data_IF_900711366428
#
_entry.id   IF_900711366428
#
_cell.length_a   1.000
_cell.length_b   1.000
_cell.length_c   1.000
_cell.angle_alpha   90.00
_cell.angle_beta   90.00
_cell.angle_gamma   90.00
#
_symmetry.space_group_name_H-M   'P 1'
#
loop_
_entity.id
_entity.type
_entity.pdbx_description
1 polymer ?
#
# COMPACT_ATOMS: atom_id res chain seq x y z
N UNK A 1 26.67 7.79 -7.64
CA UNK A 1 26.22 7.27 -6.27
C UNK A 1 25.43 6.23 -5.80
N UNK A 2 26.23 5.04 -5.07
CA UNK A 2 26.08 3.83 -4.96
C UNK A 2 24.36 3.65 -4.38
N UNK A 3 23.52 4.76 -4.51
CA UNK A 3 21.84 4.39 -3.99
C UNK A 3 21.63 3.22 -4.10
N UNK A 4 21.19 2.52 -3.41
CA UNK A 4 20.34 1.27 -3.45
C UNK A 4 18.49 1.88 -3.18
N UNK A 5 18.09 1.42 -3.85
CA UNK A 5 16.82 1.74 -3.82
C UNK A 5 15.77 0.16 -3.45
N UNK A 6 15.57 -0.26 -2.23
CA UNK A 6 15.17 -1.73 -2.12
C UNK A 6 13.25 -1.76 -2.66
N UNK A 7 12.73 -0.38 -2.36
CA UNK A 7 11.63 0.01 -2.58
C UNK A 7 11.17 0.68 -3.96
N UNK A 8 12.23 0.38 -4.82
CA UNK A 8 12.36 0.94 -6.37
C UNK A 8 11.33 0.04 -7.16
N UNK A 9 11.39 -0.95 -6.56
CA UNK A 9 10.03 -2.76 -7.20
C UNK A 9 8.68 -1.71 -7.05
N UNK A 10 8.84 -1.26 -6.00
CA UNK A 10 6.88 -0.53 -5.72
C UNK A 10 6.28 0.21 -6.82
N UNK A 11 7.39 1.26 -7.36
CA UNK A 11 7.70 2.58 -8.42
C UNK A 11 7.23 1.80 -9.95
N UNK A 12 6.11 2.67 -10.55
CA UNK A 12 6.66 2.96 -12.08
C UNK A 12 6.58 4.07 -12.22
N UNK A 13 7.64 4.10 -13.74
CA UNK A 13 7.40 5.89 -14.04
C UNK A 13 6.07 6.10 -14.87
N UNK A 14 5.65 7.57 -15.09
CA UNK A 14 4.40 7.73 -15.36
C UNK A 14 4.56 7.40 -16.93
N UNK A 15 5.51 7.49 -17.52
CA UNK A 15 5.75 6.73 -19.10
C UNK A 15 5.04 5.20 -18.89
N UNK A 16 5.74 4.61 -18.42
CA UNK A 16 5.60 3.33 -17.70
C UNK A 16 3.96 3.16 -17.63
N UNK A 17 3.32 3.69 -17.11
CA UNK A 17 2.00 3.72 -16.60
C UNK A 17 1.44 4.26 -17.73
N UNK A 18 1.45 4.99 -18.53
CA UNK A 18 0.67 5.75 -20.27
C UNK A 18 0.60 4.62 -21.07
N UNK A 19 1.90 4.26 -21.25
CA UNK A 19 1.98 2.99 -21.87
C UNK A 19 1.21 1.77 -21.70
N UNK A 20 1.41 0.89 -19.83
CA UNK A 20 1.11 -0.21 -19.89
C UNK A 20 -0.23 0.02 -19.94
N UNK A 21 -1.52 1.12 -19.44
CA UNK A 21 -2.74 1.50 -20.02
C UNK A 21 -3.07 1.34 -21.08
N UNK A 22 -2.26 2.12 -22.51
CA UNK A 22 -2.71 1.73 -23.85
C UNK A 22 -2.69 0.15 -24.13
N UNK A 23 -1.59 -0.43 -24.06
CA UNK A 23 -1.39 -1.18 -24.12
C UNK A 23 -2.29 -2.33 -23.82
N UNK A 24 -2.92 -2.56 -22.34
CA UNK A 24 -3.69 -3.23 -21.67
C UNK A 24 -5.34 -2.90 -22.64
N UNK A 25 -5.74 -1.84 -23.13
CA UNK A 25 -7.03 -2.06 -23.79
C UNK A 25 -6.58 -2.15 -25.20
N UNK A 26 -5.62 -2.08 -25.70
CA UNK A 26 -5.43 -2.78 -27.33
C UNK A 26 -5.33 -4.41 -27.03
N UNK A 27 -5.05 -5.25 -25.82
CA UNK A 27 -5.23 -6.07 -25.27
C UNK A 27 -6.70 -6.61 -25.28
N UNK A 28 -7.77 -5.54 -24.95
CA UNK A 28 -9.33 -5.57 -25.02
C UNK A 28 -9.45 -6.21 -23.51
N UNK A 29 -8.83 -5.67 -23.03
CA UNK A 29 -9.05 -5.34 -21.26
C UNK A 29 -9.65 -4.20 -20.75
N UNK A 30 -10.43 -4.34 -19.84
CA UNK A 30 -11.64 -3.50 -19.26
C UNK A 30 -10.75 -3.02 -18.08
N UNK A 31 -10.74 -1.90 -18.07
CA UNK A 31 -10.52 -1.09 -16.60
C UNK A 31 -11.70 -0.52 -16.05
N UNK A 32 -11.86 -0.91 -14.86
CA UNK A 32 -13.13 -0.80 -14.20
C UNK A 32 -12.72 -0.90 -12.68
N UNK A 33 -13.64 0.23 -12.22
CA UNK A 33 -13.60 0.31 -10.57
C UNK A 33 -13.52 -0.85 -9.51
N UNK A 34 -13.33 -0.79 -8.33
CA UNK A 34 -13.40 -1.70 -7.14
C UNK A 34 -14.61 -2.24 -6.90
N UNK A 35 -15.74 -0.99 -6.99
CA UNK A 35 -17.21 -1.49 -7.12
C UNK A 35 -17.86 -2.54 -8.19
N UNK A 36 -17.23 -1.89 -9.45
CA UNK A 36 -17.85 -2.73 -10.92
C UNK A 36 -16.91 -4.29 -10.67
N UNK A 37 -15.96 -4.00 -10.32
CA UNK A 37 -15.74 -5.81 -9.59
C UNK A 37 -16.45 -6.35 -9.15
N UNK A 38 -16.82 -5.75 -7.72
CA UNK A 38 -17.42 -6.34 -6.62
C UNK A 38 -18.84 -6.80 -6.94
N UNK A 39 -19.66 -5.40 -7.91
CA UNK A 39 -20.69 -6.04 -8.60
C UNK A 39 -20.76 -7.60 -9.86
N UNK A 40 -19.18 -7.69 -10.27
CA UNK A 40 -19.51 -8.56 -11.23
C UNK A 40 -19.39 -9.72 -10.72
N UNK A 41 -18.63 -9.99 -9.36
CA UNK A 41 -18.07 -11.23 -9.14
C UNK A 41 -19.39 -11.84 -8.12
N UNK A 42 -20.31 -10.70 -7.41
CA UNK A 42 -21.05 -10.80 -6.91
C UNK A 42 -22.62 -11.31 -7.87
N UNK A 43 -22.90 -10.83 -9.07
CA UNK A 43 -23.34 -11.52 -10.08
C UNK A 43 -22.71 -12.78 -11.37
N UNK A 44 -21.80 -13.21 -10.39
CA UNK A 44 -21.33 -14.02 -11.20
C UNK A 44 -21.09 -13.77 -12.67
N UNK A 45 -20.93 -12.48 -12.64
CA UNK A 45 -20.25 -12.44 -14.49
C UNK A 45 -19.12 -12.78 -14.63
N UNK A 46 -18.83 -12.75 -16.41
CA UNK A 46 -17.34 -12.91 -16.49
C UNK A 46 -16.54 -11.62 -16.26
N UNK A 47 -14.95 -12.07 -15.40
CA UNK A 47 -14.41 -11.09 -15.02
C UNK A 47 -13.22 -11.33 -15.85
N UNK A 48 -13.14 -11.78 -16.75
CA UNK A 48 -11.93 -12.26 -17.57
C UNK A 48 -11.09 -10.71 -18.25
N UNK A 49 -10.21 -10.39 -18.65
CA UNK A 49 -9.79 -9.10 -18.86
C UNK A 49 -9.90 -8.09 -18.03
N UNK A 50 -10.45 -8.15 -16.98
CA UNK A 50 -11.00 -6.57 -15.86
C UNK A 50 -9.56 -6.50 -14.89
N UNK A 51 -9.15 -5.11 -15.29
CA UNK A 51 -8.00 -5.03 -14.46
C UNK A 51 -8.73 -3.67 -13.25
N UNK A 52 -8.65 -3.61 -12.49
CA UNK A 52 -8.79 -2.41 -11.72
C UNK A 52 -7.49 -2.20 -10.96
N UNK A 53 -7.29 -0.49 -10.85
CA UNK A 53 -6.09 0.16 -10.45
C UNK A 53 -6.14 0.24 -9.14
N UNK A 54 -5.31 -0.16 -7.82
CA UNK A 54 -5.28 0.59 -6.45
C UNK A 54 -3.45 1.14 -6.01
N UNK A 55 -3.81 2.03 -5.29
CA UNK A 55 -2.17 3.14 -4.80
C UNK A 55 -2.70 3.05 -3.43
N UNK A 56 -1.05 2.66 -2.99
CA UNK A 56 -1.51 3.04 -1.59
C UNK A 56 -1.05 4.14 -0.48
N UNK A 57 -1.16 4.13 0.63
CA UNK A 57 -0.54 5.44 0.92
C UNK A 57 -0.53 6.30 1.32
N UNK A 58 -1.08 7.12 0.26
CA UNK A 58 -1.40 8.52 -0.40
C UNK A 58 -0.28 9.05 -0.86
N UNK A 59 0.65 8.45 -1.39
CA UNK A 59 1.88 9.34 -1.91
C UNK A 59 1.20 10.51 -2.76
N UNK A 60 2.49 11.81 -2.67
CA UNK A 60 1.31 13.03 -3.98
C UNK A 60 2.23 12.28 -4.74
N UNK A 61 2.80 11.73 -5.38
CA UNK A 61 3.14 10.89 -7.26
C UNK A 61 2.10 10.51 -7.29
N UNK A 62 0.67 10.06 -6.28
CA UNK A 62 -0.15 9.68 -6.77
C UNK A 62 -1.01 10.88 -7.68
N UNK A 63 -1.17 12.17 -6.68
CA UNK A 63 -1.69 12.80 -7.47
C UNK A 63 -1.24 14.16 -8.69
N UNK A 64 0.17 13.91 -8.96
CA UNK A 64 0.84 15.19 -9.37
C UNK A 64 0.89 13.85 -10.52
N UNK A 65 1.93 12.65 -10.75
CA UNK A 65 1.89 11.68 -11.64
C UNK A 65 0.93 10.89 -11.87
N UNK A 66 0.32 9.65 -11.05
CA UNK A 66 -0.89 8.65 -11.77
C UNK A 66 -2.20 9.22 -11.99
N UNK A 67 -2.82 10.41 -11.28
CA UNK A 67 -3.99 10.82 -12.04
C UNK A 67 -4.50 11.48 -13.01
N UNK A 68 -3.11 12.49 -13.31
CA UNK A 68 -3.59 12.99 -14.60
C UNK A 68 -3.71 11.75 -15.90
N UNK A 69 -3.14 10.39 -15.89
CA UNK A 69 -2.48 9.57 -16.35
C UNK A 69 -3.83 8.78 -16.69
N UNK A 70 -4.41 8.79 -15.29
CA UNK A 70 -5.69 7.95 -15.34
C UNK A 70 -7.03 8.63 -15.50
N UNK A 71 -6.85 9.56 -15.57
CA UNK A 71 -7.78 10.75 -16.06
C UNK A 71 -7.60 11.21 -17.75
N UNK A 72 -6.32 11.13 -18.36
CA UNK A 72 -6.15 10.72 -19.85
C UNK A 72 -7.07 9.79 -20.14
N UNK A 73 -6.78 8.46 -19.81
CA UNK A 73 -6.92 7.14 -20.22
C UNK A 73 -8.88 7.11 -19.84
N UNK A 74 -9.76 8.11 -18.91
CA UNK A 74 -10.98 7.26 -18.17
C UNK A 74 -10.36 6.27 -17.56
N UNK A 75 -9.87 6.48 -16.84
CA UNK A 75 -9.24 4.81 -16.15
C UNK A 75 -9.91 5.23 -14.61
N UNK A 76 -10.73 4.46 -13.76
CA UNK A 76 -11.06 4.53 -12.98
C UNK A 76 -9.71 3.37 -11.44
N UNK A 77 -9.60 4.16 -10.59
CA UNK A 77 -8.94 3.94 -9.16
C UNK A 77 -9.18 4.07 -8.29
N UNK A 78 -8.16 3.19 -7.09
CA UNK A 78 -8.48 3.14 -5.73
C UNK A 78 -7.35 3.87 -4.97
N UNK A 79 -7.46 4.79 -3.97
CA UNK A 79 -6.08 5.30 -3.28
C UNK A 79 -6.85 4.80 -1.59
N UNK A 80 -5.90 3.85 -1.32
CA UNK A 80 -6.29 3.93 -0.13
C UNK A 80 -5.07 4.91 0.83
N UNK A 81 -5.76 5.45 1.70
CA UNK A 81 -5.24 6.50 2.53
C UNK A 81 -4.69 6.22 3.48
N UNK A 82 -3.87 6.36 4.51
CA UNK A 82 -3.53 6.62 5.56
C UNK A 82 -3.36 7.96 5.80
N UNK A 83 -4.44 8.23 7.00
CA UNK A 83 -3.95 10.01 7.67
C UNK A 83 -3.08 10.17 8.12
N UNK A 84 -2.60 8.90 9.29
CA UNK A 84 -0.97 9.93 10.06
C UNK A 84 -0.05 10.03 8.72
N UNK A 85 -0.13 9.43 7.79
CA UNK A 85 1.25 10.10 6.36
C UNK A 85 0.76 11.26 6.24
N UNK A 86 -0.65 11.57 5.97
CA UNK A 86 -1.15 12.65 5.02
C UNK A 86 -0.86 14.04 6.11
N UNK A 87 -0.99 13.52 7.45
CA UNK A 87 -0.92 14.27 8.69
C UNK A 87 0.67 14.84 9.37
N UNK A 88 1.48 14.40 8.67
CA UNK A 88 2.73 13.99 9.03
C UNK A 88 2.82 13.57 10.19
N UNK A 89 1.98 13.11 11.19
CA UNK A 89 1.77 12.78 12.22
C UNK A 89 2.72 11.39 12.58
N UNK A 90 3.03 10.64 11.48
CA UNK A 90 3.84 9.38 11.87
C UNK A 90 5.08 9.64 10.57
N UNK A 91 6.31 8.43 10.62
CA UNK A 91 7.21 8.64 9.44
C UNK A 91 7.22 7.46 8.77
N UNK A 92 7.20 7.64 7.55
CA UNK A 92 7.69 6.61 6.69
C UNK A 92 9.14 6.01 6.54
N UNK A 93 9.08 5.53 8.12
CA UNK A 93 9.95 4.80 8.05
C UNK A 93 11.09 3.86 7.03
N UNK A 94 10.09 3.28 6.32
CA UNK A 94 10.64 2.74 5.20
C UNK A 94 12.02 3.18 4.37
N UNK A 95 11.35 4.36 3.54
CA UNK A 95 12.40 5.78 3.27
C UNK A 95 13.57 6.20 4.17
N UNK A 96 12.87 6.57 5.46
CA UNK A 96 14.81 6.86 6.26
C UNK A 96 15.28 5.90 6.17
N UNK A 97 15.06 4.36 6.99
CA UNK A 97 15.95 3.46 6.83
C UNK A 97 16.87 3.07 5.30
N UNK A 98 15.88 3.20 4.53
CA UNK A 98 16.57 3.38 2.61
C UNK A 98 17.53 4.43 2.77
N UNK A 99 17.11 5.92 2.98
CA UNK A 99 17.83 6.79 2.68
C UNK A 99 19.33 6.88 3.81
N UNK A 100 19.12 6.34 5.32
CA UNK A 100 20.06 5.99 6.28
C UNK A 100 21.20 5.17 5.24
N UNK A 101 20.69 3.80 4.96
CA UNK A 101 21.31 3.00 4.31
C UNK A 101 22.07 3.34 3.59
N UNK A 102 21.25 4.05 2.02
CA UNK A 102 22.30 3.90 0.94
C UNK A 102 23.45 5.58 1.71
N UNK A 103 23.16 6.17 2.78
CA UNK A 103 24.66 7.42 2.47
C UNK A 103 25.29 6.70 3.62
N UNK A 104 25.19 6.05 4.42
CA UNK A 104 26.27 5.24 5.26
C UNK A 104 26.47 4.02 5.38
N UNK A 105 28.02 3.79 5.53
CA UNK A 105 28.76 2.30 5.33
C UNK A 105 28.50 2.19 6.84
N UNK A 106 28.11 2.44 7.84
CA UNK A 106 28.21 2.19 9.10
C UNK A 106 26.46 2.64 9.91
N UNK A 107 25.89 2.20 9.95
CA UNK A 107 24.12 2.28 10.79
C UNK A 107 24.08 1.64 12.24
N UNK A 108 23.65 2.72 12.98
CA UNK A 108 23.27 1.93 14.35
C UNK A 108 21.65 2.10 14.56
N UNK A 109 21.94 0.51 15.03
CA UNK A 109 20.38 0.33 15.00
C UNK A 109 20.31 -0.38 16.58
N UNK A 110 18.85 -0.71 17.21
CA UNK A 110 19.07 -0.87 18.89
C UNK A 110 19.99 -1.15 19.45
N UNK A 111 21.21 -0.45 19.21
CA UNK A 111 22.72 -0.78 20.44
C UNK A 111 22.95 -1.20 19.52
N UNK A 112 23.32 -1.74 18.28
CA UNK A 112 24.14 -2.46 17.58
C UNK A 112 24.64 -1.56 16.56
N UNK A 113 25.74 -2.28 15.84
CA UNK A 113 26.47 -1.44 14.82
C UNK A 113 26.32 -2.54 13.52
N UNK A 114 26.20 -1.96 12.28
CA UNK A 114 25.95 -2.98 11.16
C UNK A 114 26.56 -1.76 9.71
N UNK A 115 27.28 -2.91 9.61
CA UNK A 115 28.76 -2.26 8.42
C UNK A 115 27.99 -3.13 7.35
N UNK A 116 27.63 -1.79 6.79
CA UNK A 116 26.95 -2.23 5.32
C UNK A 116 27.82 -1.13 3.83
N UNK A 117 28.75 -1.41 3.87
CA UNK A 117 29.82 -0.98 2.76
C UNK A 117 29.45 -1.60 1.23
N UNK A 118 28.95 -2.37 0.74
CA UNK A 118 28.96 -2.69 -0.36
C UNK A 118 26.83 -2.70 -0.66
N UNK A 119 26.86 -2.88 -2.17
CA UNK A 119 25.67 -2.53 -2.52
C UNK A 119 24.66 -3.76 -1.70
N UNK A 120 24.85 -4.76 -1.56
CA UNK A 120 24.67 -6.23 -1.48
C UNK A 120 24.64 -6.39 -0.05
N UNK A 121 25.40 -5.82 1.08
CA UNK A 121 25.13 -5.68 2.88
C UNK A 121 24.19 -4.45 3.05
N UNK A 122 24.22 -3.23 1.84
CA UNK A 122 23.08 -2.61 2.52
C UNK A 122 21.86 -3.03 1.82
N UNK A 123 21.47 -3.86 0.67
CA UNK A 123 20.07 -4.15 0.61
C UNK A 123 20.33 -5.45 1.93
N UNK A 124 21.30 -6.08 2.46
CA UNK A 124 20.39 -7.06 3.60
C UNK A 124 20.47 -6.62 4.64
N UNK A 125 20.68 -5.07 5.14
CA UNK A 125 20.51 -4.49 6.17
C UNK A 125 19.25 -4.26 6.29
N UNK A 126 18.65 -3.35 4.55
CA UNK A 126 17.17 -2.75 5.01
C UNK A 126 16.13 -3.88 5.30
N UNK A 127 16.51 -5.24 4.58
CA UNK A 127 15.39 -6.32 4.99
C UNK A 127 15.55 -6.75 6.11
N UNK A 128 17.10 -7.25 6.79
CA UNK A 128 17.23 -7.65 8.35
C UNK A 128 16.84 -6.54 8.99
N UNK A 129 16.23 -5.16 9.07
CA UNK A 129 15.69 -3.98 9.57
C UNK A 129 14.38 -4.05 9.15
N UNK A 130 14.08 -4.22 8.40
CA UNK A 130 12.91 -4.22 8.19
C UNK A 130 11.86 -5.23 8.49
N UNK A 131 12.33 -6.81 8.33
CA UNK A 131 11.63 -8.07 9.55
C UNK A 131 11.87 -7.52 10.64
N UNK A 132 12.82 -7.12 11.26
CA UNK A 132 12.58 -7.06 12.70
C UNK A 132 11.39 -5.74 13.25
N UNK A 133 11.48 -4.31 12.46
CA UNK A 133 10.68 -3.10 12.59
C UNK A 133 9.15 -3.47 12.37
N UNK A 134 9.25 -4.81 11.41
CA UNK A 134 7.02 -5.57 11.29
C UNK A 134 6.94 -6.33 12.44
N UNK A 135 7.99 -6.64 13.25
CA UNK A 135 7.88 -7.31 14.64
C UNK A 135 7.72 -6.85 15.54
N UNK A 136 7.66 -5.92 16.03
CA UNK A 136 7.26 -4.83 17.37
C UNK A 136 6.33 -4.81 17.05
N UNK A 137 6.09 -4.79 18.64
CA UNK A 137 4.51 -4.68 19.16
C UNK A 137 4.71 -2.63 19.24
N UNK A 138 3.39 -2.26 19.63
CA UNK A 138 3.22 -0.71 19.47
C UNK A 138 4.21 0.16 20.14
N UNK A 139 4.26 -0.36 21.25
CA UNK A 139 5.18 0.49 22.19
C UNK A 139 6.42 0.52 21.92
N UNK A 140 7.11 -0.69 20.89
CA UNK A 140 8.98 -0.76 20.89
C UNK A 140 8.76 0.07 19.13
N UNK A 141 7.55 -0.13 18.76
CA UNK A 141 7.53 0.57 17.32
C UNK A 141 7.97 1.57 17.14
N UNK A 142 7.48 2.42 17.97
CA UNK A 142 8.16 3.88 18.26
C UNK A 142 9.02 4.24 18.38
N UNK A 143 9.07 3.87 19.45
CA UNK A 143 10.51 3.92 20.42
C UNK A 143 11.53 3.51 19.73
N UNK A 144 11.44 2.38 19.08
CA UNK A 144 12.64 1.66 18.33
C UNK A 144 13.15 2.62 17.11
N UNK A 145 11.92 3.32 16.09
CA UNK A 145 12.39 4.18 15.36
C UNK A 145 12.43 5.21 15.36
N UNK A 146 12.13 5.77 16.74
CA UNK A 146 12.73 7.01 17.27
C UNK A 146 14.37 7.35 17.37
N UNK A 147 14.84 6.09 18.33
CA UNK A 147 15.69 6.06 18.35
C UNK A 147 16.98 5.81 17.27
N UNK A 148 16.86 5.39 16.45
CA UNK A 148 16.85 4.97 15.09
C UNK A 148 17.26 5.73 14.38
N UNK A 149 16.59 7.08 14.06
CA UNK A 149 16.42 8.17 13.67
C UNK A 149 17.40 9.61 14.08
N UNK A 150 17.44 9.17 15.41
CA UNK A 150 17.84 10.10 16.84
C UNK A 150 19.93 9.66 16.23
N UNK A 151 19.97 8.57 16.14
CA UNK A 151 21.41 7.69 15.96
C UNK A 151 21.78 8.06 15.09
N UNK A 152 21.24 8.17 13.99
CA UNK A 152 21.55 8.39 12.53
C UNK A 152 21.42 10.11 11.72
N UNK A 153 21.32 10.64 12.79
CA UNK A 153 20.99 12.14 12.27
C UNK A 153 19.94 12.63 11.54
N UNK A 154 18.54 12.25 11.25
CA UNK A 154 17.75 12.48 10.45
C UNK A 154 16.70 12.94 11.23
N UNK A 155 16.39 13.63 9.82
CA UNK A 155 14.63 14.35 10.63
C UNK A 155 14.26 13.98 9.31
N UNK A 156 13.27 13.06 9.73
CA UNK A 156 12.52 12.11 8.87
C UNK A 156 10.92 13.36 8.91
N UNK A 157 10.96 14.37 9.40
CA UNK A 157 9.58 15.76 9.20
C UNK A 157 9.99 16.08 8.00
N UNK A 158 11.34 16.33 7.61
CA UNK A 158 11.64 17.24 6.43
C UNK A 158 11.33 16.15 5.33
N UNK A 159 11.99 15.24 5.25
CA UNK A 159 12.21 14.11 4.28
C UNK A 159 10.94 14.06 4.02
N UNK A 160 9.31 13.47 4.79
CA UNK A 160 8.33 13.91 4.72
C UNK A 160 7.13 14.29 4.08
N UNK A 161 7.76 15.43 4.47
CA UNK A 161 6.86 17.14 3.78
C UNK A 161 6.30 16.91 2.25
N UNK A 162 7.67 16.52 1.20
CA UNK A 162 6.96 15.70 -0.13
C UNK A 162 6.96 14.71 -0.73
N UNK A 163 6.78 14.12 0.22
CA UNK A 163 5.89 12.34 -0.40
C UNK A 163 5.49 12.19 -0.34
N UNK A 164 4.04 12.95 0.26
CA UNK A 164 2.49 12.69 0.48
C UNK A 164 1.98 13.76 0.27
N UNK A 165 0.70 13.09 0.01
CA UNK A 165 -0.57 14.52 -0.75
C UNK A 165 -0.93 15.29 0.81
N UNK A 166 -1.53 16.27 0.73
CA UNK A 166 -1.86 17.11 1.37
C UNK A 166 -3.44 16.87 1.45
N UNK A 167 -4.44 17.06 2.87
CA UNK A 167 -5.94 17.01 2.61
C UNK A 167 -6.44 17.74 1.42
N UNK A 168 -6.02 18.68 1.28
CA UNK A 168 -6.87 19.40 0.18
C UNK A 168 -6.37 18.42 -1.20
N UNK A 169 -5.31 17.82 -1.30
CA UNK A 169 -5.43 17.14 -2.62
C UNK A 169 -6.38 15.88 -2.47
N UNK A 170 -6.12 15.43 -1.44
CA UNK A 170 -7.45 14.28 -1.21
C UNK A 170 -9.27 14.98 -1.51
N UNK A 171 -9.11 16.16 -0.84
CA UNK A 171 -10.60 16.91 -0.98
C UNK A 171 -10.58 17.13 -2.68
N UNK A 172 -9.53 17.25 -3.72
CA UNK A 172 -9.59 18.07 -5.02
C UNK A 172 -9.77 16.32 -5.95
N UNK A 173 -9.36 15.18 -5.44
CA UNK A 173 -9.37 13.85 -6.25
C UNK A 173 -10.93 13.94 -5.87
N UNK A 174 -11.57 13.42 -4.35
CA UNK A 174 -12.30 13.20 -4.07
C UNK A 174 -14.03 13.56 -4.59
N UNK A 175 -13.52 14.97 -5.92
CA UNK A 175 -15.18 15.27 -6.74
C UNK A 175 -14.68 14.78 -7.79
N UNK A 176 -13.92 14.05 -8.16
CA UNK A 176 -13.36 13.03 -9.41
C UNK A 176 -14.31 11.82 -9.39
N UNK A 177 -15.26 11.12 -10.05
CA UNK A 177 -15.88 10.05 -10.43
C UNK A 177 -14.82 9.07 -10.62
N UNK A 178 -13.39 9.24 -10.72
CA UNK A 178 -12.56 8.13 -11.72
C UNK A 178 -12.31 7.60 -10.34
N UNK A 179 -12.04 8.61 -8.90
CA UNK A 179 -11.31 7.95 -7.82
C UNK A 179 -11.73 8.00 -6.47
N UNK A 180 -11.86 6.79 -6.27
CA UNK A 180 -12.37 6.14 -5.09
C UNK A 180 -11.88 5.98 -3.91
N UNK A 181 -11.91 6.28 -3.27
CA UNK A 181 -10.83 6.19 -1.44
C UNK A 181 -11.13 5.21 -0.83
N UNK A 182 -10.21 4.66 -0.74
CA UNK A 182 -10.49 3.56 1.09
C UNK A 182 -9.52 4.23 2.05
N UNK A 183 -9.53 3.35 2.94
CA UNK A 183 -8.47 3.11 4.05
C UNK A 183 -7.67 2.39 4.20
N UNK A 184 -6.29 2.72 4.64
CA UNK A 184 -4.78 1.89 5.41
C UNK A 184 -4.49 2.15 6.17
N UNK A 185 -5.57 2.08 7.20
CA UNK A 185 -5.12 2.21 9.19
C UNK A 185 -4.92 3.70 9.32
N UNK A 186 -4.58 4.34 10.34
CA UNK A 186 -4.36 5.49 10.56
C UNK A 186 -2.79 5.56 10.84
N UNK A 187 -2.10 4.55 11.63
CA UNK A 187 -0.31 5.03 11.68
C UNK A 187 0.09 3.75 10.78
N UNK A 188 -0.21 3.51 9.87
CA UNK A 188 0.56 2.27 9.09
C UNK A 188 1.11 1.05 9.93
N UNK A 189 0.33 0.86 10.78
CA UNK A 189 0.67 -0.38 11.69
C UNK A 189 0.25 -1.75 11.26
N UNK A 190 1.61 -2.97 11.10
CA UNK A 190 1.15 -3.97 10.98
C UNK A 190 0.20 -4.57 11.57
N UNK A 191 -0.69 -5.53 11.78
CA UNK A 191 -2.05 -5.67 12.14
C UNK A 191 -1.87 -6.63 13.22
N UNK A 192 -1.17 -7.61 12.20
CA UNK A 192 -1.00 -8.69 13.32
C UNK A 192 0.09 -8.60 15.04
N UNK A 193 0.88 -7.07 15.31
CA UNK A 193 0.99 -6.70 16.56
C UNK A 193 0.03 -6.00 16.98
N UNK A 194 -0.98 -5.83 16.77
CA UNK A 194 -1.94 -5.36 17.70
C UNK A 194 -3.02 -5.96 18.10
N UNK A 195 -3.21 -5.83 19.33
CA UNK A 195 -4.52 -6.11 19.87
C UNK A 195 -6.10 -5.82 19.41
N UNK A 196 -6.98 -6.61 18.96
CA UNK A 196 -8.07 -6.67 18.67
C UNK A 196 -8.49 -4.97 18.94
N UNK A 197 -8.79 -4.48 19.72
CA UNK A 197 -9.10 -3.36 20.32
C UNK A 197 -7.74 -2.26 19.54
N UNK A 198 -7.42 -2.43 19.14
CA UNK A 198 -6.27 -1.11 18.97
C UNK A 198 -6.39 -1.54 17.25
N UNK A 199 -6.36 -2.60 16.66
CA UNK A 199 -6.81 -3.08 15.27
C UNK A 199 -7.92 -2.10 14.99
N UNK A 200 -9.23 -2.17 15.50
CA UNK A 200 -10.37 -1.73 16.15
C UNK A 200 -10.59 -0.06 15.78
N UNK A 201 -9.47 0.12 16.49
CA UNK A 201 -9.45 1.93 16.75
C UNK A 201 -8.80 2.81 15.77
N UNK A 202 -7.34 1.54 15.41
CA UNK A 202 -6.43 2.21 14.29
C UNK A 202 -7.56 2.14 12.74
N UNK A 203 -8.57 1.51 12.62
CA UNK A 203 -9.19 1.39 11.19
C UNK A 203 -10.52 2.85 11.33
N UNK A 204 -10.97 2.56 12.67
CA UNK A 204 -12.37 3.45 12.71
C UNK A 204 -11.50 4.81 13.04
N UNK A 205 -10.46 5.38 13.15
CA UNK A 205 -9.80 6.72 13.64
C UNK A 205 -9.21 7.26 12.22
N UNK A 206 -8.90 5.98 11.21
CA UNK A 206 -8.72 6.48 10.30
C UNK A 206 -10.06 6.93 9.00
N UNK A 207 -11.21 5.74 8.93
CA UNK A 207 -11.87 6.04 8.56
C UNK A 207 -12.99 7.52 8.57
N UNK A 208 -12.86 7.57 10.07
CA UNK A 208 -13.70 8.88 10.80
C UNK A 208 -12.75 10.80 10.16
N UNK A 209 -12.01 10.37 10.20
CA UNK A 209 -10.64 11.49 9.45
C UNK A 209 -10.77 11.15 7.88
N UNK A 210 -10.59 10.28 7.17
CA UNK A 210 -11.20 10.70 5.95
C UNK A 210 -12.24 10.92 5.69
N UNK A 211 -13.49 10.26 5.78
CA UNK A 211 -14.65 10.70 5.96
C UNK A 211 -15.15 11.85 6.08
N UNK A 212 -14.74 12.48 7.11
CA UNK A 212 -14.55 14.16 7.72
C UNK A 212 -14.09 15.06 6.69
N UNK A 213 -13.27 14.90 5.72
CA UNK A 213 -12.68 15.54 4.95
C UNK A 213 -13.46 15.17 3.55
N UNK A 214 -13.29 14.11 2.91
CA UNK A 214 -14.07 14.18 1.68
C UNK A 214 -15.63 13.97 1.56
N UNK A 215 -15.99 14.31 2.86
CA UNK A 215 -17.28 13.46 3.07
C UNK A 215 -17.92 12.72 2.40
N UNK A 216 -17.44 11.71 2.58
CA UNK A 216 -17.78 9.99 1.41
C UNK A 216 -17.71 9.31 2.92
N UNK A 217 -18.14 8.28 2.49
CA UNK A 217 -18.26 7.04 3.54
C UNK A 217 -17.10 6.17 2.80
N UNK A 218 -16.03 5.40 3.48
CA UNK A 218 -15.03 4.55 3.28
C UNK A 218 -16.07 2.99 3.37
N UNK A 219 -15.69 2.55 2.37
CA UNK A 219 -16.02 0.98 2.07
C UNK A 219 -15.15 0.14 1.61
N UNK A 220 -14.00 0.94 1.42
CA UNK A 220 -12.97 -0.19 1.11
C UNK A 220 -11.46 0.04 1.88
N UNK A 221 -10.81 -1.66 2.42
CA UNK A 221 -9.65 -1.13 2.77
C UNK A 221 -8.45 -1.72 2.34
N UNK A 222 -7.35 -1.21 2.65
CA UNK A 222 -6.05 -2.31 2.30
C UNK A 222 -5.28 -2.64 3.40
N UNK A 223 -4.65 -3.67 3.57
CA UNK A 223 -3.77 -4.06 4.71
C UNK A 223 -2.87 -3.28 4.55
N UNK A 224 -1.97 -2.76 5.25
CA UNK A 224 -0.77 -2.29 5.86
C UNK A 224 0.61 -3.38 5.31
N UNK A 225 1.39 -3.62 4.85
CA UNK A 225 2.18 -4.93 4.11
C UNK A 225 1.62 -5.69 3.25
N UNK A 226 0.80 -6.53 4.31
CA UNK A 226 -0.18 -7.03 3.35
C UNK A 226 -0.07 -8.42 3.06
N UNK A 227 1.06 -9.08 3.29
CA UNK A 227 1.63 -10.05 3.20
C UNK A 227 1.10 -10.96 4.09
N UNK A 228 1.68 -12.64 4.11
CA UNK A 228 1.28 -13.65 4.72
C UNK A 228 1.44 -13.82 5.81
N UNK A 229 2.84 -13.12 6.18
CA UNK A 229 3.37 -12.78 7.74
C UNK A 229 2.93 -11.74 8.41
N UNK A 230 2.02 -10.79 7.98
CA UNK A 230 1.50 -9.78 8.51
C UNK A 230 0.15 -9.77 8.54
N UNK A 231 -0.37 -10.66 8.03
CA UNK A 231 -2.81 -10.25 7.96
C UNK A 231 -2.69 -12.36 7.88
N UNK A 232 -3.21 -12.67 8.79
CA UNK A 232 -3.91 -13.61 9.46
C UNK A 232 -4.70 -13.44 9.35
N UNK A 233 -5.88 -14.95 9.78
CA UNK A 233 -7.18 -15.30 9.96
C UNK A 233 -7.92 -14.11 10.93
N UNK A 234 -7.29 -13.80 12.07
CA UNK A 234 -7.88 -12.94 12.65
C UNK A 234 -8.05 -11.36 12.44
N UNK A 235 -7.36 -10.65 11.76
CA UNK A 235 -7.00 -9.77 11.55
C UNK A 235 -8.31 -10.03 9.93
N UNK A 236 -8.38 -10.69 9.27
CA UNK A 236 -9.58 -10.97 8.11
C UNK A 236 -10.72 -10.44 9.01
N UNK A 237 -10.87 -11.64 10.09
CA UNK A 237 -11.84 -11.66 10.26
C UNK A 237 -12.76 -10.31 11.32
N UNK A 238 -11.76 -9.55 12.25
CA UNK A 238 -11.83 -8.25 12.37
C UNK A 238 -12.33 -7.24 11.33
N UNK A 239 -11.73 -7.37 10.24
CA UNK A 239 -11.57 -6.23 9.07
C UNK A 239 -13.41 -7.04 8.55
N UNK A 240 -14.40 -8.19 8.40
CA UNK A 240 -14.95 -8.56 7.44
C UNK A 240 -16.27 -8.00 8.47
N UNK A 241 -16.19 -8.10 10.27
CA UNK A 241 -16.90 -7.61 11.22
C UNK A 241 -17.03 -5.89 11.19
N UNK A 242 -16.11 -5.31 10.54
CA UNK A 242 -16.15 -3.78 10.57
C UNK A 242 -17.21 -3.38 9.32
N UNK A 243 -17.48 -4.25 8.27
CA UNK A 243 -18.52 -3.92 7.57
C UNK A 243 -17.75 -3.09 6.06
N UNK A 244 -16.66 -3.31 5.77
CA UNK A 244 -15.81 -3.12 4.59
C UNK A 244 -16.75 -4.17 3.58
N UNK A 245 -16.63 -3.17 2.25
CA UNK A 245 -17.29 -3.92 1.12
C UNK A 245 -16.30 -4.65 0.07
N UNK A 246 -15.01 -4.48 0.29
CA UNK A 246 -13.19 -4.98 0.37
C UNK A 246 -12.59 -4.59 0.66
N UNK A 247 -12.03 -6.22 1.41
CA UNK A 247 -10.53 -5.55 2.19
C UNK A 247 -9.25 -6.31 0.84
N UNK A 248 -8.29 -5.60 0.55
CA UNK A 248 -7.35 -6.10 -0.27
C UNK A 248 -5.76 -6.53 0.36
N UNK A 249 -4.97 -7.56 -0.34
CA UNK A 249 -3.61 -7.51 1.07
C UNK A 249 -2.63 -7.48 -0.09
N UNK A 250 -1.41 -7.67 -0.09
CA UNK A 250 -0.26 -7.94 -1.33
C UNK A 250 -0.24 -9.11 -1.49
N UNK A 251 -0.74 -10.00 -0.94
CA UNK A 251 -0.51 -11.59 -1.15
C UNK A 251 -0.92 -11.52 -3.21
N UNK A 252 0.03 -12.24 -3.72
CA UNK A 252 0.36 -12.27 -5.14
C UNK A 252 -0.73 -12.85 -6.02
N UNK A 253 -1.74 -12.30 -6.34
CA UNK A 253 -2.63 -13.49 -7.48
C UNK A 253 -3.47 -12.56 -8.30
N UNK A 254 -4.34 -13.38 -9.06
CA UNK A 254 -6.02 -13.24 -9.66
C UNK A 254 -6.65 -12.90 -8.81
N UNK A 255 -8.20 -12.29 -8.97
CA UNK A 255 -9.06 -12.75 -8.71
C UNK A 255 -10.10 -13.31 -9.25
N UNK A 256 -11.26 -13.84 -9.01
CA UNK A 256 -12.14 -14.96 -9.46
C UNK A 256 -13.42 -14.81 -9.01
N UNK A 257 -14.40 -15.58 -9.47
CA UNK A 257 -15.82 -15.40 -8.88
C UNK A 257 -15.58 -15.61 -7.59
N UNK A 258 -15.53 -16.93 -7.70
CA UNK A 258 -15.42 -17.29 -5.73
C UNK A 258 -14.93 -16.54 -4.79
N UNK A 259 -14.47 -15.57 -5.02
CA UNK A 259 -13.87 -14.71 -3.94
C UNK A 259 -14.79 -13.72 -3.53
N UNK A 260 -15.73 -13.88 -4.23
CA UNK A 260 -17.61 -13.19 -3.37
C UNK A 260 -16.86 -13.70 -1.84
N UNK A 261 -16.92 -14.60 -1.71
CA UNK A 261 -16.95 -15.17 -0.59
C UNK A 261 -15.71 -15.08 0.40
N UNK A 262 -14.82 -14.34 -0.08
CA UNK A 262 -13.50 -13.84 0.09
C UNK A 262 -13.11 -12.16 0.10
N UNK A 263 -13.94 -11.86 -0.14
CA UNK A 263 -14.10 -10.45 -0.51
C UNK A 263 -13.18 -9.41 0.39
N UNK A 264 -12.70 -9.91 1.79
CA UNK A 264 -12.13 -9.47 2.58
C UNK A 264 -10.39 -9.79 2.70
N UNK A 265 -9.95 -10.70 2.20
CA UNK A 265 -8.76 -10.78 1.69
C UNK A 265 -8.28 -11.18 0.14
N UNK A 266 -8.73 -9.87 -0.86
CA UNK A 266 -8.50 -9.82 -1.94
C UNK A 266 -7.06 -9.92 -2.65
N UNK A 267 -6.33 -10.62 -3.13
CA UNK A 267 -5.43 -10.65 -3.97
C UNK A 267 -4.69 -9.78 -4.58
N UNK A 268 -3.81 -8.74 -4.56
CA UNK A 268 -3.46 -8.56 -5.66
C UNK A 268 -1.97 -8.40 -6.62
N UNK A 269 -1.48 -7.71 -7.87
CA UNK A 269 -0.59 -7.98 -8.02
C UNK A 269 0.15 -6.63 -8.47
N UNK A 270 1.37 -7.14 -7.78
CA UNK A 270 2.37 -5.49 -7.70
C UNK A 270 2.85 -5.26 -9.46
N UNK A 271 2.94 -3.97 -9.89
CA UNK A 271 2.91 -3.50 -11.02
C UNK A 271 4.64 -3.21 -10.93
N UNK A 272 5.05 -3.48 -11.57
CA UNK A 272 6.82 -3.00 -11.67
C UNK A 272 7.25 -2.77 -13.29
N UNK A 273 8.37 -1.45 -13.88
CA UNK A 273 8.51 -1.32 -14.58
C UNK A 273 8.73 -2.26 -15.60
N UNK A 274 9.01 -3.76 -15.46
CA UNK A 274 9.35 -4.72 -16.21
C UNK A 274 8.24 -6.21 -16.18
N UNK A 275 6.72 -5.11 -15.73
CA UNK A 275 5.35 -5.77 -15.71
C UNK A 275 5.62 -6.09 -16.63
N UNK A 276 5.05 -7.33 -17.59
CA UNK A 276 4.76 -7.85 -19.05
C UNK A 276 3.24 -8.21 -19.06
N UNK A 277 2.06 -7.79 -19.60
CA UNK A 277 0.89 -8.36 -20.03
C UNK A 277 0.50 -10.00 -19.85
N UNK A 278 1.46 -10.25 -20.98
CA UNK A 278 1.41 -11.90 -20.94
C UNK A 278 1.38 -12.35 -19.50
N UNK A 279 1.76 -11.88 -18.59
CA UNK A 279 2.10 -12.84 -16.95
C UNK A 279 0.89 -12.16 -16.74
N UNK A 280 -0.26 -11.61 -17.03
CA UNK A 280 -1.52 -11.35 -15.74
C UNK A 280 -2.24 -13.24 -16.10
N UNK A 281 -2.44 -13.26 -17.15
CA UNK A 281 -2.86 -14.70 -17.06
C UNK A 281 -1.74 -16.01 -17.04
N UNK A 282 -0.62 -15.93 -16.84
CA UNK A 282 -0.06 -16.63 -15.93
C UNK A 282 0.07 -16.62 -14.51
N UNK A 283 -0.52 -15.75 -13.63
CA UNK A 283 -0.17 -16.02 -12.11
C UNK A 283 -1.40 -16.78 -11.71
N UNK A 284 -0.80 -17.77 -11.03
CA UNK A 284 -1.46 -18.97 -10.68
C UNK A 284 -2.13 -18.69 -9.82
N UNK A 285 -3.44 -19.45 -9.63
CA UNK A 285 -4.68 -19.64 -8.79
C UNK A 285 -3.91 -20.02 -7.78
N UNK A 286 -3.73 -19.29 -6.75
CA UNK A 286 -3.46 -19.75 -5.43
C UNK A 286 -4.36 -20.47 -4.95
N UNK A 287 -4.65 -21.79 -4.28
CA UNK A 287 -5.75 -21.82 -3.05
C UNK A 287 -5.90 -21.02 -2.65
N UNK A 288 -6.86 -20.53 -2.49
CA UNK A 288 -8.00 -19.35 -1.73
C UNK A 288 -7.52 -20.55 -0.26
N UNK A 289 -6.61 -20.20 0.44
CA UNK A 289 -6.46 -20.83 1.82
C UNK A 289 -8.09 -20.48 3.06
N UNK A 290 -8.49 -21.76 2.74
CA UNK A 290 -9.54 -21.96 3.41
C UNK A 290 -9.21 -21.58 4.96
N UNK A 291 -9.74 -20.56 5.31
CA UNK A 291 -9.40 -20.34 6.79
C UNK A 291 -10.08 -20.56 7.79
#
# INVERSE_FOLDING_TARGET
TNKIFPNENLKVSPKFLDSFICNLKLNGYKLISIEELLENIHLKNEIKKQIVFTLDDGYLDNYLNAYPIFKKHNVPFTIYLCPGLIDRSITAWWHDVEDIISENDIIRFDNKTIVCKTKKEKLNAFYVLRSKILKLDKNQYFRIINSFLEDNNINSKKNASNLFMQWKHVVELSNDKLVTFGSHTKNHFPLNQLSKKEIIDEVILANKLIEKKINKKINHFAFPYGTINEVEKNEIEILNNLGFKSVVTTRNGNIYTDHYNFKHCLPRVILTENFKIENIGRIRRRKIVTI
#
